data_IF_810129027982
#
_entry.id   IF_810129027982
#
_cell.length_a   1.000
_cell.length_b   1.000
_cell.length_c   1.000
_cell.angle_alpha   90.00
_cell.angle_beta   90.00
_cell.angle_gamma   90.00
#
_symmetry.space_group_name_H-M   'P 1'
#
loop_
_entity.id
_entity.type
_entity.pdbx_description
1 polymer ?
#
# COMPACT_ATOMS: atom_id res chain seq x y z
N UNK A 1 -13.20 20.99 5.55
CA UNK A 1 -14.47 20.95 4.50
C UNK A 1 -15.78 20.47 4.84
N UNK A 2 -16.66 22.23 4.38
CA UNK A 2 -18.00 21.78 4.94
C UNK A 2 -18.85 21.58 3.96
N UNK A 3 -19.60 20.68 3.97
CA UNK A 3 -20.42 19.58 2.62
C UNK A 3 -22.00 19.64 3.06
N UNK A 4 -22.40 20.71 2.98
CA UNK A 4 -24.11 21.50 2.77
C UNK A 4 -24.75 20.13 1.57
N UNK A 5 -25.94 19.72 1.92
CA UNK A 5 -26.96 18.86 0.95
C UNK A 5 -28.20 20.16 1.02
N UNK A 6 -28.25 19.76 -0.20
CA UNK A 6 -29.71 21.03 -0.17
C UNK A 6 -30.81 19.95 -0.24
N UNK A 7 -32.20 20.26 -0.31
CA UNK A 7 -32.95 19.85 -0.23
C UNK A 7 -33.41 18.89 -1.58
N UNK A 8 -32.67 18.89 -2.90
CA UNK A 8 -32.62 18.69 -4.24
C UNK A 8 -32.06 17.39 -4.41
N UNK A 9 -30.86 17.29 -3.31
CA UNK A 9 -29.81 16.05 -3.37
C UNK A 9 -28.78 16.87 -4.03
N UNK A 10 -28.22 17.90 -4.29
CA UNK A 10 -27.24 18.48 -4.76
C UNK A 10 -25.68 18.59 -3.68
N UNK A 11 -24.75 18.52 -3.80
CA UNK A 11 -24.01 18.65 -3.17
C UNK A 11 -23.54 20.02 -3.26
N UNK A 12 -23.14 21.05 -3.01
CA UNK A 12 -22.31 22.07 -2.86
C UNK A 12 -21.18 22.33 -2.56
N UNK A 13 -20.26 22.96 -3.40
CA UNK A 13 -18.95 22.62 -2.89
C UNK A 13 -18.18 24.46 -3.66
N UNK A 14 -17.63 25.19 -2.34
CA UNK A 14 -17.83 26.74 -2.37
C UNK A 14 -16.63 27.21 -1.73
N UNK A 15 -15.34 25.85 -2.13
CA UNK A 15 -14.20 26.40 -1.25
C UNK A 15 -12.70 27.36 -2.36
N UNK A 16 -12.86 27.62 -3.78
CA UNK A 16 -11.91 27.45 -4.15
C UNK A 16 -12.50 28.70 -4.99
N UNK A 17 -13.83 29.14 -5.78
CA UNK A 17 -14.50 30.22 -6.05
C UNK A 17 -15.52 30.74 -6.17
N UNK A 18 -15.77 32.39 -6.25
CA UNK A 18 -16.57 32.97 -5.31
C UNK A 18 -18.28 32.43 -5.96
N UNK A 19 -18.34 31.46 -6.43
CA UNK A 19 -19.78 30.84 -7.12
C UNK A 19 -19.69 29.44 -6.45
N UNK A 20 -20.91 29.56 -6.15
CA UNK A 20 -21.58 28.25 -5.88
C UNK A 20 -21.65 27.10 -6.92
N UNK A 21 -21.15 26.09 -6.82
CA UNK A 21 -20.85 24.98 -8.14
C UNK A 21 -21.97 23.76 -7.44
N UNK A 22 -23.36 23.48 -7.65
CA UNK A 22 -23.66 22.26 -7.38
C UNK A 22 -23.91 21.21 -8.55
N UNK A 23 -23.96 20.29 -8.03
CA UNK A 23 -23.38 18.60 -8.41
C UNK A 23 -24.05 17.90 -8.45
N UNK A 24 -24.66 17.61 -9.46
CA UNK A 24 -25.73 16.47 -9.05
C UNK A 24 -25.09 15.15 -9.80
N UNK A 25 -25.43 13.86 -9.35
CA UNK A 25 -24.95 12.59 -9.43
C UNK A 25 -26.09 12.13 -10.58
N UNK A 26 -25.61 12.15 -11.60
CA UNK A 26 -26.11 11.70 -13.10
C UNK A 26 -26.44 9.88 -13.35
N UNK A 27 -25.95 9.29 -12.14
CA UNK A 27 -25.89 7.83 -12.15
C UNK A 27 -24.57 7.43 -11.96
N UNK A 28 -24.46 5.57 -11.94
CA UNK A 28 -23.47 4.93 -11.06
C UNK A 28 -23.10 4.45 -12.72
N UNK A 29 -21.70 4.44 -12.65
CA UNK A 29 -21.28 3.48 -13.93
C UNK A 29 -20.67 2.30 -13.44
N UNK A 30 -21.07 1.09 -13.60
CA UNK A 30 -20.20 -0.43 -13.41
C UNK A 30 -19.58 -0.12 -14.80
N UNK A 31 -17.94 -0.70 -14.19
CA UNK A 31 -17.18 -1.01 -15.34
C UNK A 31 -16.14 -2.23 -15.02
N UNK A 32 -15.85 -3.08 -15.54
CA UNK A 32 -14.88 -4.26 -15.62
C UNK A 32 -13.67 -3.99 -15.84
N UNK A 33 -12.46 -4.24 -15.04
CA UNK A 33 -11.07 -3.68 -15.28
C UNK A 33 -10.19 -4.92 -14.75
N UNK A 34 -9.04 -5.29 -15.96
CA UNK A 34 -8.74 -6.28 -15.58
C UNK A 34 -7.14 -5.64 -14.98
N UNK A 35 -6.66 -6.29 -14.21
CA UNK A 35 -5.54 -5.84 -13.12
C UNK A 35 -4.41 -6.78 -13.24
N UNK A 36 -3.15 -6.85 -13.02
CA UNK A 36 -2.51 -7.73 -12.78
C UNK A 36 -1.97 -7.73 -11.04
N UNK A 37 -1.59 -8.73 -10.37
CA UNK A 37 -0.68 -9.12 -9.47
C UNK A 37 0.65 -9.70 -10.01
N UNK A 38 1.86 -9.09 -9.63
CA UNK A 38 2.83 -9.41 -9.52
C UNK A 38 3.55 -10.54 -8.64
N UNK A 39 4.57 -11.45 -8.60
CA UNK A 39 5.44 -11.75 -7.73
C UNK A 39 6.82 -12.25 -7.91
N UNK A 40 7.48 -11.80 -7.13
CA UNK A 40 8.63 -12.14 -7.91
C UNK A 40 9.75 -12.83 -6.00
N UNK A 41 11.02 -13.16 -6.70
CA UNK A 41 11.48 -13.66 -5.46
C UNK A 41 12.72 -12.51 -4.87
N UNK A 42 13.25 -12.54 -3.92
CA UNK A 42 14.59 -11.35 -3.74
C UNK A 42 14.88 -12.30 -2.59
N UNK A 43 16.46 -12.94 -3.00
CA UNK A 43 17.03 -13.48 -1.65
C UNK A 43 18.68 -12.04 -1.53
N UNK A 44 18.40 -11.99 -0.46
CA UNK A 44 19.23 -10.99 -0.08
C UNK A 44 19.36 -10.94 1.83
N UNK A 45 19.78 -12.31 2.11
CA UNK A 45 20.10 -11.92 3.50
C UNK A 45 21.06 -11.10 4.17
N UNK A 46 21.60 -10.05 3.94
CA UNK A 46 22.34 -9.31 4.73
C UNK A 46 21.46 -8.24 4.89
N UNK A 47 20.32 -7.83 3.71
CA UNK A 47 19.49 -6.61 3.51
C UNK A 47 18.33 -6.80 4.53
N UNK A 48 17.67 -8.23 4.90
CA UNK A 48 16.41 -9.15 5.23
C UNK A 48 17.44 -8.86 6.89
N UNK A 49 18.50 -9.49 7.44
CA UNK A 49 19.14 -8.98 8.59
C UNK A 49 19.01 -7.74 9.58
N UNK A 50 19.01 -6.54 8.19
CA UNK A 50 19.48 -5.09 8.72
C UNK A 50 17.89 -5.24 8.83
N UNK A 51 16.74 -5.25 8.20
CA UNK A 51 15.31 -4.96 8.35
C UNK A 51 15.05 -5.67 9.54
N UNK A 52 15.09 -6.63 9.32
CA UNK A 52 14.80 -7.12 10.69
C UNK A 52 15.39 -7.18 12.34
N UNK A 53 16.37 -6.77 12.49
CA UNK A 53 16.78 -6.09 13.30
C UNK A 53 16.33 -4.38 14.02
N UNK A 54 16.31 -3.93 12.67
CA UNK A 54 14.99 -2.28 13.01
C UNK A 54 13.68 -2.67 13.16
N UNK A 55 13.09 -4.01 12.42
CA UNK A 55 11.94 -4.27 13.37
C UNK A 55 11.99 -4.19 14.54
N UNK A 56 12.99 -5.20 14.98
CA UNK A 56 12.93 -5.56 16.81
C UNK A 56 13.05 -4.43 17.75
N UNK A 57 14.38 -3.42 17.16
CA UNK A 57 14.57 -2.51 18.08
C UNK A 57 13.76 -1.43 18.17
N UNK A 58 12.88 -1.20 16.70
CA UNK A 58 11.83 -0.01 16.95
C UNK A 58 10.43 -0.40 17.57
N UNK A 59 10.41 -2.05 17.93
CA UNK A 59 9.45 -2.16 18.74
C UNK A 59 7.80 -1.45 18.26
N UNK A 60 6.47 -1.61 18.77
CA UNK A 60 5.36 -1.12 17.96
C UNK A 60 4.96 -0.02 18.39
N UNK A 61 5.36 0.85 16.89
CA UNK A 61 4.61 2.22 16.49
C UNK A 61 3.37 2.99 16.36
N UNK A 62 2.79 1.85 15.84
CA UNK A 62 1.31 2.13 15.65
C UNK A 62 0.13 1.99 16.77
N UNK A 63 0.73 1.18 17.95
CA UNK A 63 -0.04 1.16 18.96
C UNK A 63 -1.51 0.55 18.08
N UNK A 64 -1.51 -0.04 17.22
CA UNK A 64 -3.28 -1.23 16.34
C UNK A 64 -3.83 -0.52 15.67
N UNK A 65 -3.45 1.08 15.72
CA UNK A 65 -3.99 1.95 15.02
C UNK A 65 -4.33 2.08 13.76
N UNK A 66 -3.71 0.88 13.03
CA UNK A 66 -3.71 0.64 11.67
C UNK A 66 -4.20 -0.78 11.24
N UNK A 67 -5.00 -0.79 9.74
CA UNK A 67 -5.41 -2.19 9.47
C UNK A 67 -4.73 -3.41 9.94
N UNK A 68 -3.04 -3.21 9.87
CA UNK A 68 -2.59 -3.95 10.60
C UNK A 68 -2.71 -4.49 12.28
N UNK A 69 -2.77 -6.32 12.89
CA UNK A 69 -3.28 -5.99 13.78
C UNK A 69 -1.89 -6.78 14.27
N UNK A 70 -0.47 -6.27 14.57
CA UNK A 70 0.59 -6.31 14.66
C UNK A 70 1.51 -5.52 14.62
N UNK A 71 2.60 -5.61 15.53
CA UNK A 71 4.03 -4.93 15.70
C UNK A 71 4.27 -4.30 14.11
N UNK A 72 4.36 -2.93 14.15
CA UNK A 72 4.94 -2.15 13.37
C UNK A 72 5.98 -1.04 13.34
N UNK A 73 6.74 -0.67 12.97
CA UNK A 73 7.53 0.06 12.77
C UNK A 73 6.70 1.49 12.03
N UNK A 74 7.61 2.34 12.54
CA UNK A 74 7.17 3.67 12.01
C UNK A 74 6.92 3.94 10.33
N UNK A 75 6.42 4.62 9.83
CA UNK A 75 6.09 4.90 8.43
C UNK A 75 7.69 5.29 7.95
N UNK A 76 7.99 5.91 6.39
CA UNK A 76 8.97 6.37 5.83
C UNK A 76 10.23 5.95 6.25
N UNK A 77 10.48 4.02 6.36
CA UNK A 77 11.46 3.90 6.64
C UNK A 77 12.28 3.77 5.28
N UNK A 78 11.71 4.17 4.15
CA UNK A 78 12.88 3.92 3.25
C UNK A 78 14.33 4.86 2.63
N UNK A 79 14.70 5.10 4.12
CA UNK A 79 16.10 5.84 4.47
C UNK A 79 16.49 5.00 4.89
N UNK A 80 16.23 3.76 5.82
CA UNK A 80 17.36 3.07 6.84
C UNK A 80 17.71 1.71 5.38
N UNK A 81 19.13 1.97 5.90
CA UNK A 81 20.12 0.78 5.00
C UNK A 81 19.04 -0.48 4.43
N UNK A 82 18.99 -1.08 4.78
CA UNK A 82 18.31 -2.60 4.70
C UNK A 82 16.87 -1.89 3.68
N UNK A 83 15.54 -1.30 4.34
CA UNK A 83 14.74 -0.60 3.44
C UNK A 83 14.81 0.45 2.54
N UNK A 84 16.38 1.34 2.34
CA UNK A 84 16.96 1.65 0.61
C UNK A 84 17.08 0.93 -0.11
N UNK A 85 17.53 -0.23 0.03
CA UNK A 85 17.73 -1.55 -0.63
C UNK A 85 16.92 -2.03 -1.28
N UNK A 86 16.06 -2.51 -0.52
CA UNK A 86 14.49 -3.02 -1.00
C UNK A 86 13.47 -2.15 -1.65
N UNK A 87 13.76 -0.74 -1.18
CA UNK A 87 12.96 0.24 -2.23
C UNK A 87 13.61 0.08 -3.35
N UNK A 88 14.85 0.04 -3.57
CA UNK A 88 15.47 0.26 -5.09
C UNK A 88 15.02 -0.86 -5.93
N UNK A 89 15.14 -2.18 -5.33
CA UNK A 89 14.96 -3.26 -6.03
C UNK A 89 13.11 -3.70 -6.67
N UNK A 90 12.02 -2.81 -5.68
CA UNK A 90 10.82 -2.56 -6.28
C UNK A 90 10.20 -2.04 -6.75
N UNK A 91 11.15 -0.55 -6.78
CA UNK A 91 11.13 0.36 -8.03
C UNK A 91 11.21 -0.22 -9.18
N UNK A 92 12.47 -0.92 -9.26
CA UNK A 92 12.65 -1.34 -10.60
C UNK A 92 11.59 -2.42 -11.18
N UNK A 93 11.48 -3.37 -9.94
CA UNK A 93 10.87 -4.49 -10.47
C UNK A 93 8.82 -3.70 -11.20
N UNK A 94 8.72 -2.63 -10.23
CA UNK A 94 7.44 -2.19 -10.69
C UNK A 94 7.47 -1.30 -12.23
N UNK A 95 8.84 -1.08 -12.40
CA UNK A 95 9.20 -0.01 -13.31
C UNK A 95 8.98 -1.28 -14.35
N UNK A 96 9.89 -2.43 -14.43
CA UNK A 96 10.19 -3.32 -15.35
C UNK A 96 8.56 -4.13 -15.65
N UNK A 97 7.90 -4.54 -14.54
CA UNK A 97 7.23 -5.32 -14.99
C UNK A 97 5.26 -4.24 -15.44
N UNK A 98 5.18 -3.05 -15.15
CA UNK A 98 4.02 -2.56 -15.17
C UNK A 98 4.06 -1.53 -16.96
N UNK A 99 2.87 -1.57 -17.23
CA UNK A 99 2.16 -0.70 -18.32
C UNK A 99 3.20 0.48 -18.49
N UNK A 100 3.59 0.67 -19.99
CA UNK A 100 4.69 2.05 -20.39
C UNK A 100 4.27 3.21 -19.51
N UNK A 101 2.54 3.57 -19.26
CA UNK A 101 2.43 4.71 -18.90
C UNK A 101 2.54 4.79 -17.22
N UNK A 102 3.17 4.27 -16.31
CA UNK A 102 3.83 3.75 -15.28
C UNK A 102 5.32 4.62 -15.34
N UNK A 103 5.65 5.61 -15.55
CA UNK A 103 6.58 6.09 -15.52
C UNK A 103 6.88 7.23 -14.60
N UNK A 104 7.85 6.99 -13.82
CA UNK A 104 8.41 7.48 -12.62
C UNK A 104 8.05 6.86 -11.29
N UNK A 105 7.34 5.74 -10.45
CA UNK A 105 7.06 5.48 -9.41
C UNK A 105 7.90 6.17 -8.48
N UNK A 106 6.69 6.99 -7.40
CA UNK A 106 7.68 7.39 -5.81
C UNK A 106 7.53 6.60 -4.86
N UNK A 107 8.01 5.72 -4.28
CA UNK A 107 7.99 5.54 -3.06
C UNK A 107 7.15 6.48 -2.02
N UNK A 108 5.93 6.32 -1.25
CA UNK A 108 5.72 7.30 -0.71
C UNK A 108 6.02 6.79 1.06
N UNK A 109 5.78 5.80 1.33
CA UNK A 109 5.51 5.21 2.62
C UNK A 109 6.04 3.66 2.72
N UNK A 110 7.29 3.47 3.17
CA UNK A 110 7.35 1.84 3.63
C UNK A 110 7.60 1.52 5.08
N UNK A 111 7.44 0.42 5.34
CA UNK A 111 7.36 0.49 6.98
C UNK A 111 7.62 -1.53 7.17
N UNK A 112 8.08 -1.50 8.22
CA UNK A 112 8.38 -2.95 8.94
C UNK A 112 7.25 -3.65 9.70
N UNK A 113 6.86 -5.02 9.56
CA UNK A 113 5.90 -5.25 10.74
C UNK A 113 6.02 -6.67 11.12
N UNK A 114 5.99 -7.18 12.26
CA UNK A 114 6.14 -8.16 12.77
C UNK A 114 4.76 -9.04 13.25
N UNK A 115 4.57 -10.02 12.71
CA UNK A 115 3.54 -10.60 13.32
C UNK A 115 3.83 -12.10 14.02
N UNK A 116 3.12 -12.17 14.87
CA UNK A 116 3.28 -13.35 16.09
C UNK A 116 2.13 -14.05 15.66
N UNK A 117 1.79 -15.19 16.15
CA UNK A 117 0.69 -16.42 16.78
C UNK A 117 -1.12 -15.56 16.54
N UNK A 118 -1.65 -15.45 15.69
CA UNK A 118 -3.25 -14.81 16.46
C UNK A 118 -3.04 -13.36 15.84
N UNK A 119 -2.22 -12.96 15.24
CA UNK A 119 -2.25 -11.54 14.88
C UNK A 119 -2.68 -11.51 13.18
N UNK A 120 -2.99 -10.26 12.82
CA UNK A 120 -3.93 -10.43 11.83
C UNK A 120 -3.32 -9.47 10.75
N UNK A 121 -4.00 -8.61 9.33
CA UNK A 121 -4.58 -7.57 8.53
C UNK A 121 -5.68 -7.88 8.11
N UNK A 122 -6.34 -7.04 8.95
CA UNK A 122 -7.88 -6.28 8.26
C UNK A 122 -7.76 -6.15 7.02
N UNK A 123 -9.15 -6.42 6.46
CA UNK A 123 -9.19 -6.33 4.98
C UNK A 123 -9.32 -4.66 4.44
N UNK A 124 -8.43 -3.88 3.85
CA UNK A 124 -8.03 -2.90 3.61
C UNK A 124 -7.60 -2.61 2.28
N UNK A 125 -7.41 -1.51 1.37
CA UNK A 125 -6.78 -0.94 0.79
C UNK A 125 -6.10 0.37 0.98
N UNK A 126 -4.93 0.50 -0.21
CA UNK A 126 -3.94 1.86 0.27
C UNK A 126 -4.57 2.47 -0.86
N UNK A 127 -5.98 2.70 -1.26
CA UNK A 127 -5.77 4.24 -2.63
C UNK A 127 -5.44 5.44 -1.48
N UNK A 128 -5.33 6.55 -2.18
CA UNK A 128 -4.93 6.70 -3.37
C UNK A 128 -3.94 6.05 -4.37
N UNK A 129 -2.78 4.99 -3.96
CA UNK A 129 -1.89 4.65 -4.24
C UNK A 129 -1.48 4.21 -5.09
N UNK A 130 -0.94 4.18 -6.13
CA UNK A 130 -1.04 3.55 -7.72
C UNK A 130 -0.72 2.21 -7.48
N UNK A 131 0.43 1.42 -6.76
CA UNK A 131 0.88 0.39 -6.47
C UNK A 131 1.31 0.36 -5.24
N UNK A 132 0.28 -1.09 -4.59
CA UNK A 132 1.56 -1.11 -3.11
C UNK A 132 2.28 -2.55 -3.11
N UNK A 133 3.04 -2.88 -2.07
CA UNK A 133 4.25 -4.04 -2.35
C UNK A 133 3.78 -4.79 -0.75
N UNK A 134 4.17 -6.17 -1.19
CA UNK A 134 4.32 -6.32 0.49
C UNK A 134 5.86 -7.63 -0.03
N UNK A 135 6.67 -7.17 1.11
CA UNK A 135 8.15 -8.54 0.84
C UNK A 135 7.81 -9.03 1.91
N UNK A 136 7.87 -10.66 2.42
CA UNK A 136 7.88 -11.76 3.03
C UNK A 136 9.50 -11.78 3.42
N UNK A 137 10.03 -11.61 4.66
CA UNK A 137 11.66 -11.72 4.74
C UNK A 137 11.54 -13.42 5.23
N UNK A 138 10.09 -13.50 5.90
CA UNK A 138 9.93 -14.88 6.45
C UNK A 138 8.79 -15.23 5.73
N UNK A 139 8.21 -16.53 5.82
CA UNK A 139 7.17 -17.26 4.63
C UNK A 139 7.21 -18.41 5.70
N UNK A 140 6.76 -19.33 6.75
CA UNK A 140 6.56 -20.65 6.84
C UNK A 140 5.38 -21.38 6.28
N UNK A 141 5.67 -22.15 6.18
CA UNK A 141 4.57 -23.50 5.63
C UNK A 141 3.25 -23.50 6.64
N UNK A 142 3.39 -22.74 7.70
CA UNK A 142 2.00 -23.01 8.55
C UNK A 142 1.49 -20.88 8.27
N UNK A 143 1.89 -20.35 7.95
CA UNK A 143 1.91 -18.84 7.97
C UNK A 143 0.70 -18.29 7.27
N UNK A 144 0.02 -17.79 7.76
CA UNK A 144 -1.03 -17.48 6.57
C UNK A 144 -0.95 -16.72 5.05
N UNK A 145 -1.40 -16.87 4.14
CA UNK A 145 -1.98 -16.35 2.68
C UNK A 145 -2.46 -14.96 2.86
N UNK A 146 -2.19 -14.42 1.92
CA UNK A 146 -2.60 -13.23 1.73
C UNK A 146 -3.47 -13.25 0.47
N UNK A 147 -4.49 -12.59 0.61
CA UNK A 147 -5.93 -12.72 0.18
C UNK A 147 -6.26 -11.72 -0.64
N UNK A 148 -6.81 -11.47 -1.72
CA UNK A 148 -6.69 -10.88 -2.42
C UNK A 148 -8.67 -11.05 -2.85
N UNK A 149 -10.06 -10.85 -1.88
CA UNK A 149 -11.60 -10.82 -2.10
C UNK A 149 -12.22 -10.58 -3.36
N UNK A 150 -11.57 -9.50 -3.74
CA UNK A 150 -12.73 -8.66 -4.93
C UNK A 150 -11.90 -9.67 -6.64
N UNK A 151 -11.29 -10.38 -6.43
CA UNK A 151 -10.40 -10.94 -7.83
C UNK A 151 -10.51 -12.77 -7.12
N UNK A 152 -11.24 -13.56 -6.28
CA UNK A 152 -11.35 -14.54 -5.61
C UNK A 152 -9.81 -14.97 -5.85
N UNK A 153 -8.86 -14.85 -4.90
CA UNK A 153 -7.27 -14.72 -5.06
C UNK A 153 -6.71 -15.34 -3.81
N UNK A 154 -5.82 -15.51 -3.65
CA UNK A 154 -4.63 -16.18 -2.40
C UNK A 154 -3.78 -16.59 -2.82
N UNK A 155 -2.77 -16.27 -2.45
CA UNK A 155 -1.18 -16.51 -2.30
C UNK A 155 -0.65 -17.11 -1.22
N UNK A 156 -0.44 -18.16 -1.51
CA UNK A 156 0.51 -18.48 -0.24
C UNK A 156 1.88 -18.07 -0.19
N UNK A 157 2.24 -17.81 1.09
CA UNK A 157 3.61 -16.75 1.10
C UNK A 157 5.01 -17.72 1.20
N UNK A 158 5.96 -17.38 0.62
CA UNK A 158 7.51 -18.03 1.00
C UNK A 158 8.18 -16.88 1.65
N UNK A 159 9.44 -17.29 1.80
CA UNK A 159 10.90 -16.48 2.16
C UNK A 159 11.40 -15.86 1.15
N UNK A 160 11.47 -13.99 1.05
CA UNK A 160 11.62 -13.90 -0.03
C UNK A 160 10.40 -13.19 -0.81
N UNK A 161 9.69 -14.07 -0.38
CA UNK A 161 8.40 -13.62 -1.71
C UNK A 161 8.10 -11.85 -1.60
N UNK A 162 8.22 -11.28 -3.31
CA UNK A 162 7.63 -10.27 -3.19
C UNK A 162 6.47 -10.00 -4.16
N UNK A 163 5.75 -9.10 -2.95
CA UNK A 163 4.11 -9.28 -4.36
C UNK A 163 3.65 -7.67 -4.53
N UNK A 164 3.42 -7.49 -5.89
CA UNK A 164 3.02 -6.22 -6.66
C UNK A 164 1.69 -6.24 -6.66
N UNK A 165 0.77 -4.80 -5.87
CA UNK A 165 -0.42 -5.05 -6.10
C UNK A 165 -0.82 -3.66 -6.59
N UNK A 166 -2.16 -3.42 -7.43
CA UNK A 166 -2.87 -2.38 -7.38
C UNK A 166 -3.40 -1.53 -5.72
N UNK A 167 -2.91 -0.06 -5.42
CA UNK A 167 -3.48 0.05 -4.33
C UNK A 167 -4.69 0.38 -3.92
N UNK A 168 -5.68 0.13 -5.11
CA UNK A 168 -6.85 0.01 -4.39
C UNK A 168 -7.47 -1.46 -4.57
N UNK A 169 -6.62 -2.49 -4.56
CA UNK A 169 -6.80 -3.91 -4.54
C UNK A 169 -7.51 -4.19 -3.12
N UNK A 170 -8.22 -4.73 -2.49
CA UNK A 170 -8.75 -4.84 -1.45
C UNK A 170 -7.95 -6.14 -0.89
N UNK A 171 -7.31 -6.25 0.27
CA UNK A 171 -6.81 -7.33 0.74
C UNK A 171 -6.94 -7.62 2.33
N UNK A 172 -6.56 -8.85 2.51
CA UNK A 172 -6.07 -8.85 3.84
C UNK A 172 -5.52 -10.22 4.27
N UNK A 173 -4.78 -10.69 5.83
CA UNK A 173 -4.22 -11.83 5.85
C UNK A 173 -5.42 -12.29 7.63
N UNK A 174 -5.21 -13.73 7.20
CA UNK A 174 -6.40 -14.06 8.20
C UNK A 174 -5.78 -14.35 9.57
N UNK A 175 -6.48 -14.33 10.42
CA UNK A 175 -6.11 -14.81 11.89
C UNK A 175 -5.41 -16.14 11.69
N UNK A 176 -4.31 -16.65 11.80
CA UNK A 176 -3.62 -18.07 12.05
C UNK A 176 -2.77 -18.18 12.95
N UNK A 177 -2.93 -19.76 13.32
CA UNK A 177 -1.91 -20.16 14.69
C UNK A 177 -0.35 -20.81 13.59
N UNK A 178 0.57 -20.21 13.94
CA UNK A 178 1.88 -20.49 13.56
C UNK A 178 2.96 -20.35 14.49
N UNK A 179 4.12 -21.02 14.27
CA UNK A 179 4.76 -21.15 15.11
C UNK A 179 6.12 -20.35 15.20
N UNK A 180 6.62 -19.64 14.47
CA UNK A 180 7.44 -18.84 14.19
C UNK A 180 7.27 -17.33 13.98
N UNK A 181 7.32 -16.06 13.89
CA UNK A 181 7.54 -14.66 13.69
C UNK A 181 7.74 -14.50 12.17
N UNK A 182 6.34 -13.74 11.76
CA UNK A 182 6.56 -13.39 10.57
C UNK A 182 6.91 -12.03 9.84
N UNK A 183 8.38 -11.64 9.58
CA UNK A 183 8.35 -10.35 9.23
C UNK A 183 8.10 -10.38 8.07
N UNK A 184 7.86 -8.83 7.52
CA UNK A 184 7.66 -8.47 6.20
C UNK A 184 7.78 -6.62 6.00
N UNK A 185 7.55 -6.27 4.39
CA UNK A 185 8.03 -5.04 4.68
C UNK A 185 6.92 -5.05 3.70
N UNK A 186 6.28 -3.75 3.69
CA UNK A 186 4.95 -3.51 3.05
C UNK A 186 5.47 -1.94 2.92
N UNK A 187 4.42 -1.05 2.07
CA UNK A 187 4.42 0.26 1.16
C UNK A 187 3.51 0.55 0.11
N UNK A 188 3.97 1.99 -0.25
CA UNK A 188 2.78 2.39 -1.47
C UNK A 188 3.91 3.00 -2.29
N UNK A 189 3.38 3.27 -3.88
CA UNK A 189 3.93 3.88 -4.61
C UNK A 189 2.63 4.75 -5.11
N UNK A 190 3.08 6.02 -5.78
CA UNK A 190 2.42 6.78 -6.29
C UNK A 190 3.32 7.32 -7.68
N UNK A 191 2.17 7.49 -8.73
CA UNK A 191 3.05 8.22 -9.90
C UNK A 191 3.91 9.66 -9.43
N UNK A 192 4.86 9.83 -10.50
CA UNK A 192 5.16 10.71 -9.83
C UNK A 192 4.63 11.77 -10.64
N UNK A 193 3.89 12.76 -10.03
CA UNK A 193 3.22 14.00 -11.15
C UNK A 193 4.16 15.11 -11.08
N UNK A 194 4.92 15.39 -12.50
CA UNK A 194 5.71 16.26 -12.84
C UNK A 194 5.44 17.60 -12.25
N UNK A 195 5.54 18.25 -11.60
CA UNK A 195 4.85 19.70 -11.00
C UNK A 195 4.19 20.57 -12.22
N UNK A 196 5.24 20.36 -13.16
CA UNK A 196 5.04 21.05 -14.67
C UNK A 196 3.75 20.78 -15.40
N UNK A 197 3.29 19.33 -14.86
CA UNK A 197 1.98 19.45 -15.41
C UNK A 197 1.21 19.58 -14.61
N UNK A 198 1.29 20.09 -13.29
CA UNK A 198 0.01 20.67 -12.41
C UNK A 198 -0.42 21.62 -12.81
N UNK A 199 -1.90 21.97 -13.33
CA UNK A 199 -2.27 23.58 -14.03
C UNK A 199 -2.60 24.13 -12.33
N UNK A 200 -1.48 25.15 -12.38
CA UNK A 200 -1.63 26.00 -11.09
C UNK A 200 -2.56 26.85 -11.52
N UNK A 201 -4.01 26.70 -10.90
CA UNK A 201 -4.87 27.70 -11.14
C UNK A 201 -4.60 28.71 -10.23
N UNK A 202 -4.03 29.78 -10.86
CA UNK A 202 -3.61 30.68 -9.65
C UNK A 202 -4.61 31.54 -9.36
N UNK A 203 -4.65 31.03 -7.58
CA UNK A 203 -5.12 31.74 -6.99
C UNK A 203 -4.91 33.07 -7.04
N UNK A 204 -5.25 34.33 -7.18
CA UNK A 204 -5.02 35.31 -7.03
C UNK A 204 -5.44 35.64 -5.28
N UNK A 205 -4.42 36.31 -4.55
CA UNK A 205 -4.44 36.63 -3.12
C UNK A 205 -5.26 37.89 -3.17
#
# INVERSE_FOLDING_TARGET
MARSVQEDGGIVCSHFINEPIVMYSTGKLNYTQETEIFIGQIDNKEMDDLIIKDIEEQGDKQEHKSNVKAQMTEWYRSKFPGYRKLTQIVLSAAIDSMHPNFNNPVMSDVWGSKYVSGEEAVQHHHYPAALSFCYYITGDDDHPAIHFPGFDRRYDIFPGMLILFPGWAQHFVPVQKFKNPRYIVAGNMHHNINKDMLFTVGVKK
#
